data_IF_878309205514
#
_entry.id   IF_878309205514
#
_cell.length_a   1.000
_cell.length_b   1.000
_cell.length_c   1.000
_cell.angle_alpha   90.00
_cell.angle_beta   90.00
_cell.angle_gamma   90.00
#
_symmetry.space_group_name_H-M   'P 1'
#
loop_
_entity.id
_entity.type
_entity.pdbx_description
1 polymer ?
#
# COMPACT_ATOMS: atom_id res chain seq x y z
N UNK A 1 -18.25 -8.43 13.06
CA UNK A 1 -18.24 -8.11 11.99
C UNK A 1 -18.17 -6.82 11.18
N UNK A 2 -17.45 -7.18 10.17
CA UNK A 2 -16.94 -5.51 9.37
C UNK A 2 -17.85 -4.30 9.55
N UNK A 3 -17.12 -3.23 9.90
CA UNK A 3 -18.35 -2.06 9.30
C UNK A 3 -17.34 -1.69 8.75
N UNK A 4 -16.94 -1.52 7.76
CA UNK A 4 -17.78 -2.12 6.82
C UNK A 4 -17.34 -1.30 5.17
N UNK A 5 -16.63 -0.48 5.30
CA UNK A 5 -16.29 0.54 3.94
C UNK A 5 -15.20 0.07 3.07
N UNK A 6 -14.25 -1.00 4.00
CA UNK A 6 -12.65 -1.19 3.44
C UNK A 6 -12.48 -2.28 2.27
N UNK A 7 -11.83 -2.44 1.43
CA UNK A 7 -11.37 -3.81 0.79
C UNK A 7 -11.49 -4.92 1.72
N UNK A 8 -11.80 -4.97 2.34
CA UNK A 8 -11.30 -6.46 3.37
C UNK A 8 -10.16 -7.08 3.19
N UNK A 9 -9.26 -8.13 4.39
CA UNK A 9 -8.49 -8.93 4.31
C UNK A 9 -8.13 -9.57 3.09
N UNK A 10 -9.25 -10.62 2.91
CA UNK A 10 -9.41 -11.41 1.70
C UNK A 10 -9.05 -10.66 0.66
N UNK A 11 -9.83 -9.58 0.18
CA UNK A 11 -9.49 -8.90 -1.67
C UNK A 11 -7.79 -8.65 -1.31
N UNK A 12 -7.55 -8.19 -0.27
CA UNK A 12 -6.10 -7.43 -0.09
C UNK A 12 -4.85 -8.64 -0.13
N UNK A 13 -5.38 -10.16 -0.03
CA UNK A 13 -4.68 -11.04 0.02
C UNK A 13 -4.32 -11.23 -1.86
N UNK A 14 -5.47 -11.45 -2.21
CA UNK A 14 -5.60 -11.85 -3.33
C UNK A 14 -5.04 -10.80 -4.65
N UNK A 15 -5.05 -9.21 -4.18
CA UNK A 15 -3.87 -8.42 -4.27
C UNK A 15 -2.84 -8.94 -4.48
N UNK A 16 -2.42 -8.91 -3.45
CA UNK A 16 -0.65 -9.61 -3.12
C UNK A 16 -0.17 -10.66 -3.82
N UNK A 17 -1.06 -11.50 -4.48
CA UNK A 17 -0.92 -12.33 -5.79
C UNK A 17 -0.70 -12.11 -6.89
N UNK A 18 -1.11 -10.77 -7.29
CA UNK A 18 -0.59 -10.25 -8.80
C UNK A 18 0.45 -9.53 -8.87
N UNK A 19 0.87 -8.85 -9.87
CA UNK A 19 1.95 -8.38 -10.27
C UNK A 19 1.50 -7.15 -11.01
N UNK A 20 0.15 -6.58 -11.04
CA UNK A 20 -0.90 -4.87 -11.34
C UNK A 20 -2.18 -5.20 -10.86
N UNK A 21 -2.15 -3.83 -10.79
CA UNK A 21 -3.73 -3.58 -11.11
C UNK A 21 -4.19 -2.48 -11.77
N UNK A 22 -5.36 -3.02 -12.29
CA UNK A 22 -6.67 -2.51 -13.28
C UNK A 22 -7.28 -1.76 -12.33
N UNK A 23 -7.58 -0.47 -12.34
CA UNK A 23 -8.19 0.41 -11.89
C UNK A 23 -9.54 0.44 -12.57
N UNK A 24 -10.54 -0.37 -12.29
CA UNK A 24 -11.51 -0.08 -13.31
C UNK A 24 -12.50 1.01 -12.59
N UNK A 25 -12.87 2.01 -13.23
CA UNK A 25 -13.99 3.34 -12.20
C UNK A 25 -15.07 3.30 -12.81
N UNK A 26 -16.17 3.59 -12.26
CA UNK A 26 -17.41 3.57 -12.96
C UNK A 26 -17.58 5.59 -13.31
N UNK A 27 -17.65 5.76 -14.27
CA UNK A 27 -17.62 6.66 -15.14
C UNK A 27 -18.90 7.02 -15.35
N UNK A 28 -19.97 6.57 -15.11
CA UNK A 28 -21.35 6.97 -15.78
C UNK A 28 -22.42 6.78 -14.15
N UNK A 29 -23.48 7.80 -14.32
CA UNK A 29 -24.85 7.82 -13.69
C UNK A 29 -25.44 6.57 -13.87
N UNK A 30 -26.30 5.86 -13.10
CA UNK A 30 -27.48 5.02 -13.67
C UNK A 30 -28.33 5.05 -12.43
N UNK A 31 -29.59 5.49 -12.22
CA UNK A 31 -30.94 5.24 -11.82
C UNK A 31 -30.76 4.23 -11.15
N UNK A 32 -30.76 2.88 -11.24
CA UNK A 32 -31.09 1.67 -11.26
C UNK A 32 -30.01 1.05 -10.55
N UNK A 33 -28.74 1.94 -10.35
CA UNK A 33 -27.48 1.58 -9.45
C UNK A 33 -27.52 2.84 -8.55
N UNK A 34 -27.86 2.73 -7.15
CA UNK A 34 -27.12 2.97 -5.70
C UNK A 34 -25.57 3.21 -5.97
N UNK A 35 -24.85 4.10 -5.19
CA UNK A 35 -23.57 4.83 -5.29
C UNK A 35 -23.40 4.32 -3.36
N UNK A 36 -22.52 3.54 -3.10
CA UNK A 36 -22.48 3.73 -1.78
C UNK A 36 -22.32 4.68 -1.22
N UNK A 37 -21.54 5.78 -1.22
CA UNK A 37 -21.26 7.39 -1.03
C UNK A 37 -22.55 8.29 -2.07
N UNK A 38 -24.14 7.32 -2.16
CA UNK A 38 -24.74 8.38 -2.67
C UNK A 38 -24.52 9.19 -4.31
N UNK A 39 -23.52 9.58 -4.52
CA UNK A 39 -22.75 9.81 -6.00
C UNK A 39 -21.84 9.35 -6.34
N UNK A 40 -21.87 9.12 -7.58
CA UNK A 40 -20.58 8.47 -8.39
C UNK A 40 -19.74 10.01 -8.41
N UNK A 41 -18.04 9.51 -8.19
CA UNK A 41 -17.00 10.26 -8.31
C UNK A 41 -15.31 9.29 -8.73
N UNK A 42 -15.22 9.24 -9.82
CA UNK A 42 -14.57 8.10 -10.42
C UNK A 42 -13.16 8.90 -9.77
N UNK A 43 -12.70 9.81 -9.35
CA UNK A 43 -11.31 10.30 -8.18
C UNK A 43 -11.63 10.02 -6.82
N UNK A 44 -12.49 10.39 -6.53
CA UNK A 44 -12.74 10.02 -4.94
C UNK A 44 -13.20 8.39 -4.70
N UNK A 45 -13.63 7.91 -5.51
CA UNK A 45 -13.69 6.00 -5.40
C UNK A 45 -11.76 6.04 -5.69
N UNK A 46 -11.23 6.72 -6.52
CA UNK A 46 -10.12 6.06 -6.78
C UNK A 46 -9.17 6.34 -5.64
N UNK A 47 -9.28 7.33 -5.08
CA UNK A 47 -8.33 8.22 -3.67
C UNK A 47 -8.67 6.76 -2.83
N UNK A 48 -10.33 6.65 -2.47
CA UNK A 48 -10.86 5.19 -1.64
C UNK A 48 -9.53 4.04 -1.38
N UNK A 49 -9.33 3.87 -3.11
CA UNK A 49 -8.94 2.77 -2.96
C UNK A 49 -7.16 2.45 -3.02
N UNK A 50 -7.31 3.79 -3.29
CA UNK A 50 -5.52 4.00 -2.95
C UNK A 50 -5.12 4.35 -1.34
N UNK A 51 -6.11 4.60 -0.44
CA UNK A 51 -5.89 5.08 0.50
C UNK A 51 -5.64 3.53 1.70
N UNK A 52 -6.63 2.73 0.80
CA UNK A 52 -7.13 1.45 1.55
C UNK A 52 -5.85 0.19 1.65
N UNK A 53 -5.41 0.55 0.17
CA UNK A 53 -3.69 -0.18 -0.28
C UNK A 53 -2.86 0.38 0.40
N UNK A 54 -2.78 1.74 0.97
CA UNK A 54 -1.21 2.04 1.70
C UNK A 54 -1.36 2.03 2.98
N UNK A 55 -3.01 1.97 3.73
CA UNK A 55 -3.00 1.72 5.16
C UNK A 55 -2.78 0.03 5.22
N UNK A 56 -2.83 -0.63 4.70
CA UNK A 56 -2.46 -2.33 4.51
C UNK A 56 -1.36 -2.65 4.28
N UNK A 57 -0.35 -1.24 4.03
CA UNK A 57 0.94 -1.46 3.57
C UNK A 57 1.88 -1.03 5.08
N UNK A 58 1.14 0.36 5.56
CA UNK A 58 1.65 1.21 6.50
C UNK A 58 1.85 -0.35 7.69
N UNK A 59 0.25 -0.46 7.81
CA UNK A 59 0.16 -2.18 8.86
C UNK A 59 1.23 -3.18 8.95
N UNK A 60 1.25 -3.82 7.32
CA UNK A 60 2.23 -4.45 7.31
C UNK A 60 3.48 -4.20 7.55
N UNK A 61 4.16 -2.76 7.27
CA UNK A 61 5.61 -2.27 7.49
C UNK A 61 5.53 -2.12 8.96
N UNK A 62 4.79 -1.57 10.15
CA UNK A 62 4.95 -1.35 11.24
C UNK A 62 5.71 -2.69 12.03
N UNK A 63 4.64 -3.60 11.56
CA UNK A 63 4.65 -4.89 11.99
C UNK A 63 6.25 -5.54 11.82
N UNK A 64 6.67 -5.38 10.74
CA UNK A 64 7.93 -5.67 10.32
C UNK A 64 9.17 -4.70 10.87
N UNK A 65 9.19 -3.75 11.47
CA UNK A 65 9.72 -3.30 11.59
C UNK A 65 10.07 -3.19 13.08
N UNK A 66 8.97 -3.15 13.91
CA UNK A 66 9.33 -3.93 15.40
C UNK A 66 10.15 -4.74 15.18
N UNK A 67 9.73 -5.77 14.18
CA UNK A 67 10.57 -7.06 14.89
C UNK A 67 12.84 -7.05 14.18
N UNK A 68 12.28 -5.85 13.71
CA UNK A 68 13.75 -5.79 12.92
C UNK A 68 14.35 -5.01 13.86
N UNK A 69 13.49 -3.78 14.58
CA UNK A 69 14.17 -3.15 15.53
C UNK A 69 15.33 -4.07 16.56
N UNK A 70 14.97 -5.28 16.73
CA UNK A 70 15.70 -6.13 17.90
C UNK A 70 16.82 -6.85 17.24
N UNK A 71 16.94 -7.05 15.68
CA UNK A 71 18.11 -7.80 15.39
C UNK A 71 19.00 -6.52 15.23
N UNK A 72 18.37 -5.26 14.43
CA UNK A 72 19.53 -4.35 13.87
C UNK A 72 20.47 -4.06 15.49
N UNK A 73 19.67 -3.98 16.60
CA UNK A 73 20.75 -4.02 17.96
C UNK A 73 21.65 -5.19 18.20
N UNK A 74 21.41 -6.08 17.92
CA UNK A 74 22.76 -7.44 17.53
C UNK A 74 23.60 -7.11 16.21
N UNK A 75 23.48 -5.91 15.47
CA UNK A 75 24.56 -5.78 14.59
C UNK A 75 24.23 -6.13 13.70
N UNK A 76 23.27 -6.62 13.03
CA UNK A 76 22.87 -7.42 11.60
C UNK A 76 22.85 -6.11 10.74
N UNK A 77 23.62 -6.09 9.56
CA UNK A 77 24.31 -4.77 9.07
C UNK A 77 22.65 -5.04 7.88
N UNK A 78 21.88 -6.38 7.43
CA UNK A 78 20.66 -6.74 6.43
C UNK A 78 19.59 -5.44 7.25
N UNK A 79 19.43 -6.22 8.18
CA UNK A 79 18.30 -5.79 9.13
C UNK A 79 18.33 -4.15 9.42
N UNK A 80 19.71 -3.66 9.79
CA UNK A 80 19.38 -1.96 9.76
C UNK A 80 19.62 -1.54 8.04
N UNK A 81 19.36 -2.23 7.18
CA UNK A 81 19.45 -1.27 5.91
C UNK A 81 17.80 -1.71 5.22
N UNK A 82 17.46 -2.83 5.35
CA UNK A 82 15.94 -3.16 5.90
C UNK A 82 14.90 -2.10 6.31
N UNK A 83 15.57 -1.91 7.79
CA UNK A 83 14.46 -0.63 8.73
C UNK A 83 14.83 0.40 7.86
N UNK A 84 15.89 1.14 7.83
CA UNK A 84 16.20 2.31 7.20
C UNK A 84 15.33 2.50 5.92
N UNK A 85 15.06 1.40 4.81
CA UNK A 85 14.46 1.83 3.68
C UNK A 85 12.78 1.29 4.21
N UNK A 86 12.36 0.56 4.93
CA UNK A 86 10.98 0.23 5.58
C UNK A 86 10.50 2.02 6.26
N UNK A 87 11.31 2.87 7.07
CA UNK A 87 10.93 3.64 7.54
C UNK A 87 10.82 4.79 6.51
N UNK A 88 12.02 5.04 5.53
CA UNK A 88 11.32 5.76 4.49
C UNK A 88 10.09 5.90 3.61
N UNK A 89 9.68 4.72 3.40
CA UNK A 89 8.73 4.24 2.68
C UNK A 89 7.77 4.39 3.85
N UNK A 90 7.83 4.30 5.10
CA UNK A 90 6.46 3.97 5.53
C UNK A 90 6.42 6.13 5.87
N UNK A 91 7.23 6.89 5.87
CA UNK A 91 6.91 7.95 5.74
C UNK A 91 6.45 8.57 5.01
N UNK A 92 6.59 8.18 3.61
CA UNK A 92 5.65 8.67 2.34
C UNK A 92 4.58 8.27 2.46
N UNK A 93 4.24 6.70 2.54
CA UNK A 93 3.07 6.24 2.58
C UNK A 93 1.92 7.33 3.87
N UNK A 94 2.65 7.54 4.88
CA UNK A 94 1.62 8.17 6.08
C UNK A 94 1.47 10.00 5.59
N UNK A 95 2.03 10.29 4.12
CA UNK A 95 1.96 10.97 3.76
C UNK A 95 1.15 11.20 2.39
N UNK A 96 0.60 10.25 2.13
CA UNK A 96 -0.65 9.59 1.03
C UNK A 96 0.39 9.27 -0.30
N UNK A 97 1.81 9.35 -0.13
CA UNK A 97 2.28 8.76 -1.51
C UNK A 97 2.92 7.39 -1.12
N UNK A 98 2.07 6.71 -2.59
CA UNK A 98 2.19 5.15 -2.58
C UNK A 98 3.61 4.26 -3.36
N UNK A 99 3.90 3.75 -2.35
CA UNK A 99 4.94 2.98 -2.35
C UNK A 99 5.79 3.08 -4.30
N UNK A 100 5.17 2.96 -4.93
CA UNK A 100 5.45 3.07 -6.37
C UNK A 100 5.94 4.49 -6.53
N UNK A 101 5.63 5.40 -6.17
CA UNK A 101 6.03 7.02 -6.14
C UNK A 101 7.16 6.77 -5.21
N UNK A 102 7.77 6.13 -4.56
CA UNK A 102 8.87 6.52 -3.76
C UNK A 102 9.80 7.27 -4.27
N UNK A 103 10.34 8.30 -3.77
CA UNK A 103 11.46 8.83 -4.35
C UNK A 103 12.75 9.19 -3.49
N UNK A 104 14.24 9.47 -3.97
CA UNK A 104 15.35 9.42 -3.19
C UNK A 104 15.97 7.92 -3.06
N UNK A 105 15.35 6.91 -3.24
CA UNK A 105 15.79 6.06 -2.79
C UNK A 105 17.26 5.69 -3.63
N UNK A 106 18.25 4.98 -3.18
CA UNK A 106 19.31 4.00 -3.99
C UNK A 106 19.19 3.06 -4.58
N UNK A 107 20.22 2.71 -5.42
CA UNK A 107 20.04 1.80 -6.22
C UNK A 107 19.89 0.55 -5.88
N UNK A 108 20.15 0.28 -4.34
CA UNK A 108 20.33 -0.95 -3.53
C UNK A 108 19.10 -0.74 -2.90
N UNK A 109 17.98 0.61 -2.21
CA UNK A 109 17.03 0.66 -1.71
C UNK A 109 15.90 -0.04 -3.09
N UNK A 110 16.14 0.91 -4.37
CA UNK A 110 15.13 0.20 -5.47
C UNK A 110 15.01 -1.19 -5.71
N UNK A 111 16.00 -1.93 -5.46
CA UNK A 111 15.95 -2.95 -5.76
C UNK A 111 16.00 -4.31 -4.56
N UNK A 112 15.39 -3.81 -3.87
CA UNK A 112 14.93 -4.40 -2.25
C UNK A 112 13.94 -4.09 -2.22
N UNK A 113 13.06 -2.96 -2.80
CA UNK A 113 11.92 -2.56 -2.41
C UNK A 113 10.66 -3.66 -3.00
N UNK A 114 10.71 -4.24 -4.17
CA UNK A 114 10.03 -5.29 -4.56
C UNK A 114 9.51 -6.62 -3.66
N UNK A 115 10.53 -6.59 -2.87
CA UNK A 115 10.85 -7.76 -2.01
C UNK A 115 10.12 -7.66 -0.41
N UNK A 116 9.40 -6.53 -0.74
CA UNK A 116 8.65 -6.13 0.46
C UNK A 116 7.29 -6.49 0.54
N UNK A 117 6.78 -6.57 -0.86
CA UNK A 117 5.25 -7.25 -1.53
C UNK A 117 4.56 -6.04 -1.02
N UNK A 118 4.92 -5.17 -1.12
CA UNK A 118 3.75 -3.84 -1.40
C UNK A 118 2.85 -3.65 -1.94
N UNK A 119 1.44 -3.33 -1.47
CA UNK A 119 0.33 -3.20 -1.98
C UNK A 119 0.47 -1.79 -3.46
N UNK A 120 0.72 -1.10 -2.52
CA UNK A 120 0.96 0.56 -2.92
C UNK A 120 2.15 0.28 -3.87
N UNK A 121 3.48 -0.34 -4.05
CA UNK A 121 3.97 -0.72 -5.20
C UNK A 121 4.22 -1.28 -6.62
N UNK A 122 2.73 -1.73 -6.64
CA UNK A 122 2.39 -2.55 -7.77
C UNK A 122 2.05 -1.41 -8.68
N UNK A 123 1.97 -1.61 -9.84
CA UNK A 123 1.93 -0.74 -11.26
C UNK A 123 0.53 -0.83 -11.50
N UNK A 124 -0.78 0.12 -11.26
CA UNK A 124 -1.90 0.37 -11.47
C UNK A 124 -2.08 0.93 -13.12
N UNK A 125 -2.40 0.89 -13.87
CA UNK A 125 -3.03 0.96 -14.70
C UNK A 125 -4.70 1.48 -14.89
#
# INVERSE_FOLDING_TARGET
>A
ASKGEGLGNQFLANIRETDAIAHVLRCFDDSEITHVDGSVDPLRDAGTVETELMLADIESLERRMAALVKKTRGGDAEAKRDLALMEKLFAGLSEGVPARRAEGLSADETRRLPQLQLLSAKPVL
#
